data_IF_484095540990
#
_entry.id   IF_484095540990
#
_cell.length_a   1.000
_cell.length_b   1.000
_cell.length_c   1.000
_cell.angle_alpha   90.00
_cell.angle_beta   90.00
_cell.angle_gamma   90.00
#
_symmetry.space_group_name_H-M   'P 1'
#
loop_
_entity.id
_entity.type
_entity.pdbx_description
1 polymer ?
#
# COMPACT_ATOMS: atom_id res chain seq x y z
N UNK A 1 14.53 30.37 7.53
CA UNK A 1 13.28 31.77 7.30
C UNK A 1 12.46 31.18 6.16
N UNK A 2 11.07 30.53 6.75
CA UNK A 2 10.03 30.25 5.94
C UNK A 2 9.17 30.02 7.24
N UNK A 3 7.76 30.80 7.16
CA UNK A 3 7.12 30.86 8.00
C UNK A 3 6.12 32.76 7.60
N UNK A 4 5.80 32.48 6.03
CA UNK A 4 4.81 33.80 6.10
C UNK A 4 3.30 32.71 6.05
N UNK A 5 2.26 32.85 6.94
CA UNK A 5 1.05 32.21 6.85
C UNK A 5 0.78 33.78 5.50
N UNK A 6 0.65 32.97 4.06
CA UNK A 6 -0.13 33.61 3.20
C UNK A 6 -1.92 33.37 3.56
N UNK A 7 -2.46 34.47 3.53
CA UNK A 7 -3.61 34.58 3.69
C UNK A 7 -4.21 34.31 2.15
N UNK A 8 -5.20 33.98 2.09
CA UNK A 8 -6.26 33.43 0.45
C UNK A 8 -7.43 33.85 0.88
N UNK A 9 -7.97 34.69 -0.15
CA UNK A 9 -9.57 34.61 -0.08
C UNK A 9 -10.46 34.32 -1.27
N UNK A 10 -11.36 33.35 -0.73
CA UNK A 10 -12.06 32.34 -2.21
C UNK A 10 -13.60 32.94 -2.15
N UNK A 11 -14.19 32.86 -3.31
CA UNK A 11 -15.77 33.20 -3.24
C UNK A 11 -16.26 31.49 -3.38
N UNK A 12 -17.31 31.35 -3.05
CA UNK A 12 -18.13 30.24 -2.61
C UNK A 12 -19.58 30.49 -3.53
N UNK A 13 -19.97 29.29 -3.86
CA UNK A 13 -21.62 30.01 -3.60
C UNK A 13 -22.38 29.72 -2.50
N UNK A 14 -23.66 30.52 -2.68
CA UNK A 14 -24.36 30.38 -1.61
C UNK A 14 -24.58 28.88 -0.75
N UNK A 15 -24.70 28.15 -1.26
CA UNK A 15 -24.94 26.33 -1.14
C UNK A 15 -23.62 25.84 -0.66
N UNK A 16 -22.32 26.01 -1.56
CA UNK A 16 -20.74 25.67 -0.79
C UNK A 16 -20.96 26.38 0.75
N UNK A 17 -21.02 27.46 0.56
CA UNK A 17 -20.92 28.40 2.02
C UNK A 17 -21.83 27.56 3.13
N UNK A 18 -22.89 27.40 2.70
CA UNK A 18 -23.79 26.82 3.91
C UNK A 18 -23.47 25.44 4.41
N UNK A 19 -22.84 24.88 3.46
CA UNK A 19 -22.33 22.87 3.89
C UNK A 19 -20.53 23.78 4.47
N UNK A 20 -19.88 24.71 3.87
CA UNK A 20 -18.69 24.81 4.89
C UNK A 20 -19.21 24.90 6.32
N UNK A 21 -20.12 25.84 6.46
CA UNK A 21 -20.31 26.15 8.15
C UNK A 21 -20.99 24.88 8.80
N UNK A 22 -21.50 23.99 8.00
CA UNK A 22 -21.96 22.75 8.46
C UNK A 22 -20.84 21.89 9.20
N UNK A 23 -19.83 22.06 8.51
CA UNK A 23 -18.86 21.09 9.05
C UNK A 23 -18.21 21.12 10.63
N UNK A 24 -19.13 20.13 11.50
CA UNK A 24 -17.79 20.22 12.79
C UNK A 24 -16.82 18.71 13.30
N UNK A 25 -16.16 19.10 12.39
CA UNK A 25 -15.18 18.01 12.67
C UNK A 25 -13.73 18.69 12.73
N UNK A 26 -13.07 17.65 14.11
CA UNK A 26 -12.17 17.91 14.85
C UNK A 26 -11.26 19.10 15.25
N UNK A 27 -13.00 19.70 15.83
CA UNK A 27 -12.70 21.34 16.62
C UNK A 27 -12.62 21.80 15.66
N UNK A 28 -12.86 22.34 14.31
CA UNK A 28 -13.00 23.42 13.58
C UNK A 28 -13.96 24.41 14.12
N UNK A 29 -14.03 25.39 14.21
CA UNK A 29 -15.05 25.99 14.85
C UNK A 29 -14.76 27.51 13.24
N UNK A 30 -13.49 27.95 13.34
CA UNK A 30 -13.50 29.15 12.18
C UNK A 30 -13.46 28.08 11.02
N UNK A 31 -13.93 29.73 9.77
CA UNK A 31 -14.24 29.60 8.79
C UNK A 31 -12.68 28.68 7.44
N UNK A 32 -12.06 29.43 8.47
CA UNK A 32 -10.13 28.89 8.06
C UNK A 32 -10.20 28.02 8.67
N UNK A 33 -10.38 27.74 9.82
CA UNK A 33 -10.09 26.22 9.84
C UNK A 33 -10.87 25.02 9.30
N UNK A 34 -12.23 25.26 9.32
CA UNK A 34 -13.43 24.87 8.29
C UNK A 34 -12.49 23.97 7.14
N UNK A 35 -12.17 25.31 6.18
CA UNK A 35 -11.75 25.08 4.62
C UNK A 35 -9.95 24.19 4.82
N UNK A 36 -9.46 24.35 5.83
CA UNK A 36 -8.32 23.30 6.10
C UNK A 36 -8.68 22.43 6.61
N UNK A 37 -9.66 21.69 7.26
CA UNK A 37 -10.41 20.04 7.45
C UNK A 37 -10.76 19.75 6.25
N UNK A 38 -11.74 20.61 5.10
CA UNK A 38 -11.47 20.28 3.71
C UNK A 38 -10.48 19.66 2.79
N UNK A 39 -9.25 20.78 3.03
CA UNK A 39 -8.21 20.56 2.15
C UNK A 39 -7.68 19.29 2.79
N UNK A 40 -7.94 18.92 3.96
CA UNK A 40 -7.58 17.75 4.95
C UNK A 40 -8.23 16.63 4.13
N UNK A 41 -9.04 16.38 4.26
CA UNK A 41 -10.06 15.70 3.70
C UNK A 41 -10.12 15.38 2.41
N UNK A 42 -9.82 16.66 1.37
CA UNK A 42 -9.61 16.50 0.06
C UNK A 42 -8.28 15.73 0.04
N UNK A 43 -7.01 16.17 1.09
CA UNK A 43 -5.72 15.47 0.79
C UNK A 43 -6.03 14.07 0.90
N UNK A 44 -6.68 13.56 1.52
CA UNK A 44 -6.58 11.88 2.00
C UNK A 44 -7.91 11.38 1.20
N UNK A 45 -8.51 12.25 0.34
CA UNK A 45 -9.70 11.74 -0.45
C UNK A 45 -9.31 11.77 -1.73
N UNK A 46 -8.27 12.74 -2.30
CA UNK A 46 -7.52 12.86 -3.42
C UNK A 46 -7.25 11.63 -3.27
N UNK A 47 -7.34 10.50 -4.14
CA UNK A 47 -7.13 9.38 -4.69
C UNK A 47 -5.30 8.54 -4.61
N UNK A 48 -5.45 7.45 -4.53
CA UNK A 48 -4.13 6.65 -4.48
C UNK A 48 -3.19 6.74 -5.62
N UNK A 49 -3.58 8.05 -6.22
CA UNK A 49 -2.98 8.20 -7.40
C UNK A 49 -1.23 8.30 -7.90
N UNK A 50 -0.58 8.30 -6.18
CA UNK A 50 1.06 8.15 -6.47
C UNK A 50 1.08 6.70 -5.85
N UNK A 51 1.74 6.14 -6.29
CA UNK A 51 2.28 4.54 -5.89
C UNK A 51 2.90 4.30 -4.27
N UNK A 52 3.55 5.62 -4.27
CA UNK A 52 3.89 5.80 -2.42
C UNK A 52 2.87 5.85 -1.42
N UNK A 53 1.48 6.77 -1.86
CA UNK A 53 0.86 6.43 -0.97
C UNK A 53 -0.37 5.44 -1.05
N UNK A 54 -0.68 4.69 -1.98
CA UNK A 54 -0.80 3.10 -2.60
C UNK A 54 -0.60 2.37 -1.72
N UNK A 55 0.94 2.53 -1.38
CA UNK A 55 1.90 1.50 -0.52
C UNK A 55 1.38 1.78 0.76
N UNK A 56 1.70 2.85 1.13
CA UNK A 56 1.59 3.53 2.52
C UNK A 56 0.09 3.20 3.30
N UNK A 57 -0.74 3.48 2.36
CA UNK A 57 -2.24 2.57 3.02
C UNK A 57 -2.62 1.57 2.54
N UNK A 58 -2.27 0.45 1.76
CA UNK A 58 -2.27 -1.14 2.40
C UNK A 58 -0.95 -1.56 3.04
N UNK A 59 0.15 -0.64 3.24
CA UNK A 59 0.85 -0.90 4.39
C UNK A 59 0.47 -0.92 5.88
N UNK A 60 -0.61 0.28 6.35
CA UNK A 60 -0.99 0.30 7.36
C UNK A 60 -2.05 -0.38 7.17
N UNK A 61 -2.58 -0.79 6.53
CA UNK A 61 -4.09 -1.82 6.74
C UNK A 61 -3.30 -3.16 6.74
N UNK A 62 -1.96 -3.64 6.73
CA UNK A 62 -1.03 -4.98 6.69
C UNK A 62 -0.36 -4.76 8.34
N UNK A 63 -0.48 -3.73 8.85
CA UNK A 63 0.40 -3.42 9.52
C UNK A 63 0.26 -4.03 10.73
N UNK A 64 -0.62 -4.48 10.98
CA UNK A 64 -1.13 -5.15 12.72
C UNK A 64 -0.91 -6.64 12.64
N UNK A 65 -1.19 -7.27 11.13
CA UNK A 65 -0.67 -8.73 10.84
C UNK A 65 1.18 -9.09 10.99
N UNK A 66 1.38 -7.64 10.00
CA UNK A 66 3.35 -7.63 10.31
C UNK A 66 3.39 -7.44 11.70
N UNK A 67 2.92 -6.69 12.47
CA UNK A 67 2.95 -6.21 14.02
C UNK A 67 3.42 -7.85 14.70
N UNK A 68 2.02 -8.58 14.70
CA UNK A 68 1.51 -9.56 15.37
C UNK A 68 2.59 -10.82 14.76
N UNK A 69 3.06 -10.71 13.32
CA UNK A 69 4.17 -11.74 13.04
C UNK A 69 5.27 -11.23 13.05
N UNK A 70 5.66 -10.19 13.40
CA UNK A 70 7.33 -9.84 13.96
C UNK A 70 7.80 -9.87 15.45
N UNK A 71 6.43 -10.00 16.29
CA UNK A 71 6.29 -10.84 17.74
C UNK A 71 6.62 -12.48 17.46
N UNK A 72 6.78 -13.07 16.74
CA UNK A 72 6.75 -14.34 16.80
C UNK A 72 8.38 -15.02 17.25
N UNK A 73 8.63 -16.00 17.74
CA UNK A 73 9.69 -16.12 18.24
C UNK A 73 10.37 -16.83 16.62
N UNK A 74 10.02 -17.26 15.59
CA UNK A 74 10.69 -17.41 14.26
C UNK A 74 9.66 -16.75 12.65
N UNK A 75 10.78 -16.42 12.29
CA UNK A 75 10.03 -15.71 10.73
C UNK A 75 10.23 -17.02 9.92
N UNK A 76 9.48 -16.48 8.79
CA UNK A 76 9.29 -17.46 7.65
C UNK A 76 9.28 -16.46 6.59
N UNK A 77 10.60 -16.78 5.61
CA UNK A 77 10.94 -16.10 4.35
C UNK A 77 9.44 -16.17 3.69
N UNK A 78 9.25 -17.12 3.43
CA UNK A 78 7.90 -17.26 2.41
C UNK A 78 6.37 -16.70 2.99
N UNK A 79 6.48 -16.78 4.06
CA UNK A 79 5.41 -16.08 5.03
C UNK A 79 5.73 -13.71 4.25
N UNK A 80 7.30 -13.60 4.98
CA UNK A 80 7.36 -12.18 4.44
C UNK A 80 6.86 -12.26 2.93
N UNK A 81 7.32 -12.85 2.25
CA UNK A 81 7.21 -12.59 1.10
C UNK A 81 5.83 -12.31 0.24
N UNK A 82 5.16 -13.07 1.26
CA UNK A 82 3.49 -13.38 1.05
C UNK A 82 2.71 -11.88 1.61
N UNK A 83 3.45 -11.29 2.66
CA UNK A 83 2.82 -9.99 3.29
C UNK A 83 3.61 -8.90 2.41
N UNK A 84 4.34 -8.91 1.68
CA UNK A 84 5.37 -7.67 1.17
C UNK A 84 4.53 -7.79 -0.81
N UNK A 85 4.22 -9.37 -0.99
CA UNK A 85 3.27 -9.18 -2.64
C UNK A 85 2.14 -8.86 -2.15
N UNK A 86 1.09 -9.10 -1.26
CA UNK A 86 0.07 -8.60 -1.00
C UNK A 86 -0.39 -6.98 -0.59
N UNK A 87 0.78 -6.32 0.25
CA UNK A 87 1.24 -4.95 0.57
C UNK A 87 1.32 -4.43 -1.21
N UNK A 88 2.01 -4.61 -1.74
CA UNK A 88 2.46 -3.88 -3.15
C UNK A 88 1.52 -4.55 -4.20
N UNK A 89 0.84 -5.54 -4.25
CA UNK A 89 0.04 -6.00 -5.02
C UNK A 89 -0.79 -5.24 -4.63
N UNK A 90 -1.58 -4.76 -3.64
CA UNK A 90 -2.68 -4.10 -3.70
C UNK A 90 -2.57 -2.89 -3.95
N UNK A 91 -1.05 -2.04 -3.65
CA UNK A 91 -0.80 -0.47 -4.14
C UNK A 91 -0.60 -0.47 -5.74
N UNK A 92 0.20 -1.85 -6.34
CA UNK A 92 -0.14 -1.70 -7.89
C UNK A 92 -1.82 -1.67 -8.24
N UNK A 93 -2.17 -2.14 -8.04
CA UNK A 93 -3.76 -2.94 -8.62
C UNK A 93 -4.45 -1.06 -8.08
N UNK A 94 -4.60 -0.39 -6.67
CA UNK A 94 -5.14 0.23 -6.42
C UNK A 94 -4.70 2.09 -7.59
N UNK A 95 -3.07 2.17 -7.69
CA UNK A 95 -3.08 3.02 -9.02
C UNK A 95 -3.66 2.98 -9.99
N UNK A 96 -3.64 1.76 -10.22
CA UNK A 96 -3.83 1.54 -12.25
C UNK A 96 -5.64 1.14 -12.31
N UNK A 97 -6.30 1.49 -10.90
CA UNK A 97 -7.77 2.06 -11.46
C UNK A 97 -8.26 3.16 -11.90
N UNK A 98 -7.62 4.45 -11.84
CA UNK A 98 -7.70 5.14 -12.87
C UNK A 98 -7.07 5.42 -14.26
N UNK A 99 -6.59 4.23 -14.39
CA UNK A 99 -5.72 4.33 -15.85
C UNK A 99 -6.48 3.96 -17.05
N UNK A 100 -6.70 4.47 -18.08
CA UNK A 100 -7.72 4.18 -19.76
C UNK A 100 -7.30 2.70 -19.65
N UNK A 101 -6.63 2.18 -19.95
CA UNK A 101 -5.78 0.47 -19.79
C UNK A 101 -5.22 -0.22 -18.90
N UNK A 102 -6.08 -0.39 -17.98
CA UNK A 102 -5.82 -1.47 -17.12
C UNK A 102 -4.84 -2.25 -16.81
N UNK A 103 -4.77 -3.14 -17.79
CA UNK A 103 -3.85 -4.66 -18.05
C UNK A 103 -2.62 -4.43 -18.48
N UNK A 104 -2.14 -3.63 -18.99
CA UNK A 104 -1.02 -3.22 -19.66
C UNK A 104 -0.20 -2.14 -18.73
N UNK A 105 -0.77 -0.91 -17.97
CA UNK A 105 -0.23 -0.56 -16.54
C UNK A 105 0.43 -1.35 -15.34
N UNK A 106 -1.00 -2.38 -15.29
CA UNK A 106 -1.21 -3.23 -14.25
C UNK A 106 0.04 -4.53 -14.49
N UNK A 107 0.66 -4.67 -15.48
CA UNK A 107 1.71 -5.88 -16.24
C UNK A 107 2.30 -5.16 -15.55
N UNK A 108 3.02 -4.04 -15.83
CA UNK A 108 4.19 -3.08 -15.89
C UNK A 108 4.54 -2.59 -14.06
N UNK A 109 3.22 -2.59 -13.54
CA UNK A 109 3.52 -2.38 -11.62
C UNK A 109 3.93 -3.52 -11.29
N UNK A 110 3.13 -4.92 -11.23
CA UNK A 110 3.22 -5.91 -10.82
C UNK A 110 4.60 -6.73 -10.96
N UNK A 111 5.76 -6.37 -12.12
CA UNK A 111 6.27 -7.31 -12.49
C UNK A 111 7.41 -6.94 -11.55
N UNK A 112 7.80 -6.08 -10.96
CA UNK A 112 9.24 -5.99 -10.04
C UNK A 112 8.51 -6.58 -9.14
N UNK A 113 6.85 -6.68 -8.29
CA UNK A 113 6.64 -7.05 -7.26
C UNK A 113 7.03 -8.70 -7.51
N UNK A 114 6.21 -9.31 -8.52
CA UNK A 114 6.49 -10.70 -8.41
C UNK A 114 7.83 -10.92 -9.19
N UNK A 115 8.55 -10.32 -9.49
CA UNK A 115 10.13 -10.78 -9.63
C UNK A 115 11.08 -10.39 -8.19
N UNK A 116 10.59 -9.98 -7.50
CA UNK A 116 11.05 -9.81 -5.75
C UNK A 116 10.34 -11.08 -4.99
N UNK A 117 9.53 -11.08 -5.45
CA UNK A 117 8.49 -12.34 -4.98
C UNK A 117 9.18 -14.10 -5.55
N UNK A 118 9.12 -14.23 -6.73
CA UNK A 118 10.54 -15.32 -7.07
C UNK A 118 11.51 -15.04 -6.63
N UNK A 119 12.68 -13.67 -6.58
CA UNK A 119 13.45 -13.80 -6.00
C UNK A 119 13.41 -15.03 -4.45
N UNK A 120 12.80 -14.32 -3.82
CA UNK A 120 12.75 -15.21 -2.25
C UNK A 120 11.84 -16.65 -2.37
N UNK A 121 10.84 -16.87 -3.21
CA UNK A 121 10.94 -18.39 -3.51
C UNK A 121 11.70 -19.23 -3.70
N UNK A 122 12.92 -18.59 -4.71
CA UNK A 122 14.40 -19.63 -4.95
C UNK A 122 14.94 -19.35 -3.79
N UNK A 123 15.34 -18.20 -3.08
CA UNK A 123 15.93 -18.76 -1.85
C UNK A 123 15.57 -19.69 -0.84
N UNK A 124 14.34 -19.49 -1.12
CA UNK A 124 13.39 -20.94 -0.37
C UNK A 124 13.92 -22.22 -0.74
N UNK A 125 13.66 -22.60 -2.40
CA UNK A 125 14.29 -23.61 -2.82
C UNK A 125 15.49 -24.11 -2.81
N UNK A 126 16.21 -22.91 -2.88
CA UNK A 126 17.58 -23.21 -3.19
C UNK A 126 18.92 -23.35 -1.86
N UNK A 127 18.26 -22.91 -0.96
CA UNK A 127 19.20 -23.07 0.47
C UNK A 127 18.82 -24.30 1.26
N UNK A 128 20.28 -24.72 1.59
CA UNK A 128 19.57 -26.27 2.23
C UNK A 128 19.29 -25.94 3.66
N UNK A 129 19.37 -24.85 4.46
CA UNK A 129 18.23 -24.34 5.78
C UNK A 129 17.47 -23.12 5.51
N UNK A 130 16.99 -22.88 4.28
CA UNK A 130 15.92 -21.82 3.87
C UNK A 130 15.18 -21.68 5.71
N UNK A 131 15.04 -19.96 5.66
CA UNK A 131 14.42 -19.77 6.82
C UNK A 131 12.70 -20.10 6.92
N UNK A 132 12.17 -20.80 7.45
CA UNK A 132 11.28 -21.55 7.27
C UNK A 132 10.33 -21.94 8.61
N UNK A 133 9.43 -21.87 9.18
CA UNK A 133 8.84 -22.35 10.21
C UNK A 133 8.13 -24.11 9.98
N UNK A 134 7.95 -24.13 8.76
CA UNK A 134 7.80 -25.60 8.16
C UNK A 134 8.57 -26.23 7.22
N UNK A 135 9.38 -27.02 7.55
CA UNK A 135 10.61 -28.11 7.19
C UNK A 135 9.95 -28.96 5.81
N UNK A 136 8.72 -28.55 5.69
CA UNK A 136 8.65 -29.65 4.11
C UNK A 136 8.29 -28.99 2.96
N UNK A 137 7.62 -27.22 3.62
CA UNK A 137 6.88 -26.19 2.70
C UNK A 137 8.53 -26.36 1.53
N UNK A 138 9.96 -26.08 2.17
CA UNK A 138 10.95 -25.88 0.78
C UNK A 138 11.36 -27.41 0.00
N UNK A 139 10.78 -28.90 0.51
CA UNK A 139 11.01 -29.67 0.00
C UNK A 139 9.82 -29.53 -1.44
N UNK A 140 8.80 -29.51 -1.15
CA UNK A 140 7.74 -29.12 -1.76
C UNK A 140 7.62 -27.96 -2.95
N UNK A 141 8.65 -27.00 -2.28
CA UNK A 141 8.40 -26.01 -3.29
C UNK A 141 9.52 -26.23 -4.21
N UNK A 142 10.81 -26.98 -3.81
CA UNK A 142 11.81 -27.48 -4.44
C UNK A 142 11.58 -28.65 -5.41
N UNK A 143 10.56 -29.50 -5.32
CA UNK A 143 9.91 -30.42 -6.24
C UNK A 143 9.00 -29.90 -7.08
N UNK A 144 8.09 -28.72 -6.63
CA UNK A 144 7.42 -28.36 -7.79
C UNK A 144 8.04 -27.41 -8.95
N UNK A 145 9.26 -26.57 -8.13
CA UNK A 145 10.57 -26.05 -9.12
C UNK A 145 10.85 -26.68 -10.20
N UNK A 146 11.68 -28.23 -9.79
CA UNK A 146 11.80 -29.04 -10.45
C UNK A 146 11.09 -29.39 -11.44
N UNK A 147 10.09 -29.52 -11.26
CA UNK A 147 8.87 -29.84 -12.05
C UNK A 147 8.71 -29.33 -13.21
N UNK A 148 8.35 -27.96 -12.66
CA UNK A 148 8.20 -26.55 -13.74
C UNK A 148 9.66 -26.36 -14.99
N UNK A 149 10.54 -26.49 -14.40
CA UNK A 149 11.94 -26.84 -15.51
C UNK A 149 11.89 -27.80 -16.12
N UNK A 150 11.74 -29.12 -15.92
CA UNK A 150 11.13 -30.62 -16.93
C UNK A 150 10.56 -30.47 -17.81
N UNK A 151 9.40 -29.38 -17.33
CA UNK A 151 8.12 -29.25 -18.68
C UNK A 151 9.04 -28.30 -19.56
#
# INVERSE_FOLDING_TARGET
>A
MLNKTQSISARLSADDYTYLMSIDRNGAITQSEKVRELIAMARESVGVESFVRAYLAAGETMLPVKARYADENRRSLLVEALLELVTEGAAAIQVCTGEEQIAPALEHKALPIVDAFMEKILLVALQDEPRLIDRQAAAIIRQRLTDLLKR
#
